data_IF_748478380724
#
_entry.id   IF_748478380724
#
_cell.length_a   1.000
_cell.length_b   1.000
_cell.length_c   1.000
_cell.angle_alpha   90.00
_cell.angle_beta   90.00
_cell.angle_gamma   90.00
#
_symmetry.space_group_name_H-M   'P 1'
#
loop_
_entity.id
_entity.type
_entity.pdbx_description
1 polymer ?
#
# COMPACT_ATOMS: atom_id res chain seq x y z
N UNK A 1 6.26 21.49 5.65
CA UNK A 1 6.31 20.68 6.70
C UNK A 1 5.73 19.17 5.76
N UNK A 2 6.61 18.25 5.94
CA UNK A 2 5.84 16.89 5.52
C UNK A 2 5.00 16.76 5.99
N UNK A 3 3.84 16.29 4.91
CA UNK A 3 2.55 15.66 5.78
C UNK A 3 1.84 14.11 4.64
N UNK A 4 1.38 13.40 5.67
CA UNK A 4 1.22 11.93 4.68
C UNK A 4 0.54 12.08 3.48
N UNK A 5 -0.34 13.12 2.88
CA UNK A 5 -0.72 13.21 1.28
C UNK A 5 0.68 13.40 0.55
N UNK A 6 1.54 14.01 1.16
CA UNK A 6 2.91 14.09 0.11
C UNK A 6 3.57 12.26 -0.07
N UNK A 7 3.53 11.17 0.53
CA UNK A 7 3.53 9.94 0.09
C UNK A 7 2.46 9.19 -0.57
N UNK A 8 1.36 9.65 -1.31
CA UNK A 8 0.29 8.96 -1.43
C UNK A 8 1.41 8.92 -3.43
N UNK A 9 0.90 7.97 -3.57
CA UNK A 9 2.03 7.50 -5.18
C UNK A 9 3.31 6.67 -4.66
N UNK A 10 3.96 7.16 -3.93
CA UNK A 10 5.35 6.51 -3.15
C UNK A 10 5.45 5.22 -2.93
N UNK A 11 7.31 4.56 -3.22
CA UNK A 11 7.48 3.35 -2.15
C UNK A 11 8.21 4.18 -0.87
N UNK A 12 7.36 3.68 0.06
CA UNK A 12 7.61 4.12 1.24
C UNK A 12 7.98 2.57 2.46
N UNK A 13 8.88 2.83 3.47
CA UNK A 13 9.15 2.03 4.10
C UNK A 13 8.03 2.11 5.44
N UNK A 14 7.51 1.22 5.89
CA UNK A 14 6.83 1.16 7.25
C UNK A 14 7.59 0.39 8.07
N UNK A 15 7.12 0.59 9.67
CA UNK A 15 7.56 -0.11 10.36
C UNK A 15 5.88 -0.23 11.56
N UNK A 16 5.88 -1.97 11.09
CA UNK A 16 4.44 -2.47 12.33
C UNK A 16 4.77 -3.18 13.85
N UNK A 17 3.91 -2.48 14.48
CA UNK A 17 3.87 -3.48 15.56
C UNK A 17 2.59 -4.02 15.98
N UNK A 18 2.67 -5.47 16.49
CA UNK A 18 1.84 -6.27 16.74
C UNK A 18 0.93 -6.71 15.99
N UNK A 19 1.56 -6.84 14.63
CA UNK A 19 1.15 -7.18 13.25
C UNK A 19 1.07 -8.70 13.10
N UNK A 20 0.76 -9.36 14.10
CA UNK A 20 0.18 -10.57 13.93
C UNK A 20 -0.79 -11.14 13.47
N UNK A 21 -2.04 -10.50 13.35
CA UNK A 21 -3.48 -10.48 12.90
C UNK A 21 -3.47 -10.09 11.03
N UNK A 22 -1.81 -9.28 10.49
CA UNK A 22 -1.56 -8.92 9.09
C UNK A 22 -0.88 -10.15 8.34
N UNK A 23 -0.64 -11.09 9.32
CA UNK A 23 0.37 -12.45 8.69
C UNK A 23 -1.02 -13.03 7.85
N UNK A 24 -2.56 -12.83 8.31
CA UNK A 24 -3.76 -13.62 7.97
C UNK A 24 -3.71 -13.17 6.19
N UNK A 25 -2.98 -12.13 5.83
CA UNK A 25 -3.37 -11.35 4.40
C UNK A 25 -1.64 -11.39 3.68
N UNK A 26 -0.99 -11.95 4.24
CA UNK A 26 0.40 -11.82 3.74
C UNK A 26 1.44 -11.18 4.23
N UNK A 27 1.08 -10.37 5.22
CA UNK A 27 2.14 -9.20 5.76
C UNK A 27 3.24 -10.09 6.83
N UNK A 28 4.28 -11.11 6.65
CA UNK A 28 4.72 -11.52 7.50
C UNK A 28 5.85 -10.50 8.49
N UNK A 29 6.14 -9.78 7.47
CA UNK A 29 7.43 -9.08 8.02
C UNK A 29 6.47 -7.72 8.79
N UNK A 30 7.47 -7.58 10.00
CA UNK A 30 7.12 -6.05 11.03
C UNK A 30 8.10 -5.09 10.07
N UNK A 31 8.63 -5.17 9.22
CA UNK A 31 9.35 -3.95 8.13
C UNK A 31 8.65 -4.16 6.73
N UNK A 32 8.12 -3.58 5.99
CA UNK A 32 7.89 -3.89 4.81
C UNK A 32 7.89 -2.27 3.73
N UNK A 33 8.47 -2.68 2.50
CA UNK A 33 8.46 -1.31 1.77
C UNK A 33 7.15 -2.00 0.88
N UNK A 34 6.15 -0.71 0.97
CA UNK A 34 4.67 -1.17 0.08
C UNK A 34 4.42 0.28 -0.65
N UNK A 35 3.81 0.47 -1.80
CA UNK A 35 3.27 1.61 -2.47
C UNK A 35 2.03 2.04 -1.98
N UNK A 36 1.83 3.44 -1.77
CA UNK A 36 0.61 3.97 -1.01
C UNK A 36 -0.09 4.53 -2.17
N UNK A 37 -1.31 4.03 -1.98
CA UNK A 37 -2.71 4.31 -3.07
C UNK A 37 -3.55 5.15 -2.38
N UNK A 38 -3.75 5.65 -1.03
CA UNK A 38 -4.03 6.54 -0.61
C UNK A 38 -4.08 6.42 1.42
N UNK A 39 -4.53 7.10 1.74
CA UNK A 39 -5.03 7.02 3.15
C UNK A 39 -6.11 7.75 3.98
N UNK A 40 -6.66 7.39 5.01
CA UNK A 40 -8.62 7.96 5.50
C UNK A 40 -8.08 7.81 7.08
N UNK A 41 -9.42 7.84 7.76
CA UNK A 41 -9.17 8.19 9.36
C UNK A 41 -8.97 6.45 9.81
N UNK A 42 -9.20 5.39 9.22
CA UNK A 42 -8.76 4.17 9.18
C UNK A 42 -7.33 3.58 9.51
N UNK A 43 -6.70 4.19 8.24
CA UNK A 43 -5.72 3.55 8.08
C UNK A 43 -4.94 3.89 6.34
N UNK A 44 -3.78 3.55 6.66
CA UNK A 44 -3.23 3.75 5.00
C UNK A 44 -3.62 2.61 3.75
N UNK A 45 -3.68 2.69 2.65
CA UNK A 45 -3.84 1.95 1.30
C UNK A 45 -2.50 1.97 0.92
N UNK A 46 -2.39 0.43 0.64
CA UNK A 46 -0.96 -0.39 0.27
C UNK A 46 -1.16 -0.97 -0.86
N UNK A 47 -1.00 -0.94 -1.84
CA UNK A 47 -0.36 -1.56 -3.30
C UNK A 47 -0.20 -3.10 -2.92
N UNK A 48 -1.22 -4.26 -3.32
CA UNK A 48 -0.27 -5.89 -3.59
C UNK A 48 -0.62 -6.11 -4.33
N UNK A 49 0.26 -6.50 -5.21
CA UNK A 49 0.58 -6.97 -6.64
C UNK A 49 -0.41 -8.17 -7.31
N UNK A 50 -0.01 -9.24 -6.06
CA UNK A 50 -0.37 -10.48 -6.17
C UNK A 50 -1.18 -11.43 -5.32
N UNK A 51 -1.73 -10.90 -4.76
CA UNK A 51 -3.17 -11.39 -3.43
C UNK A 51 -4.00 -12.27 -3.47
N UNK A 52 -3.97 -13.58 -3.08
CA UNK A 52 -4.56 -14.73 -3.20
C UNK A 52 -6.09 -14.44 -3.42
N UNK A 53 -7.10 -14.79 -4.06
CA UNK A 53 -8.72 -14.78 -3.51
C UNK A 53 -9.24 -16.09 -4.23
N UNK A 54 -10.43 -16.40 -4.08
CA UNK A 54 -11.28 -17.70 -4.27
C UNK A 54 -11.68 -17.19 -6.35
N UNK A 55 -11.73 -18.38 -6.93
CA UNK A 55 -11.92 -18.32 -8.50
C UNK A 55 -13.69 -18.10 -8.33
N UNK A 56 -14.22 -17.20 -8.15
CA UNK A 56 -15.54 -17.15 -8.04
C UNK A 56 -16.32 -17.64 -9.14
N UNK A 57 -15.16 -17.06 -10.36
CA UNK A 57 -15.48 -17.26 -11.72
C UNK A 57 -15.74 -18.63 -12.13
N UNK A 58 -15.48 -19.47 -11.38
CA UNK A 58 -15.19 -20.88 -12.33
C UNK A 58 -14.37 -21.57 -13.79
N UNK A 59 -13.89 -19.84 -13.96
CA UNK A 59 -13.12 -20.00 -15.47
C UNK A 59 -11.66 -20.48 -14.68
N UNK A 60 -11.48 -21.60 -15.36
CA UNK A 60 -9.67 -22.38 -15.15
C UNK A 60 -10.45 -23.38 -14.31
N UNK A 61 -9.11 -24.24 -14.15
CA UNK A 61 -8.59 -25.29 -13.42
C UNK A 61 -8.20 -24.80 -11.55
N UNK A 62 -8.26 -23.63 -11.31
CA UNK A 62 -7.54 -23.22 -10.34
C UNK A 62 -8.43 -22.85 -9.17
N UNK A 63 -8.45 -23.47 -8.12
CA UNK A 63 -9.52 -22.85 -7.04
C UNK A 63 -9.27 -21.69 -6.45
N UNK A 64 -8.13 -20.88 -6.86
CA UNK A 64 -7.79 -19.17 -6.15
C UNK A 64 -7.07 -18.78 -7.81
N UNK A 65 -7.19 -17.71 -7.35
CA UNK A 65 -6.32 -16.70 -8.60
C UNK A 65 -5.54 -15.77 -7.56
N UNK A 66 -4.40 -15.21 -8.43
CA UNK A 66 -3.46 -14.02 -8.33
C UNK A 66 -4.41 -12.74 -8.71
N UNK A 67 -4.47 -11.64 -7.77
CA UNK A 67 -5.61 -10.31 -8.34
C UNK A 67 -4.28 -9.24 -7.66
N UNK A 68 -4.22 -7.71 -8.41
CA UNK A 68 -4.32 -6.58 -7.68
C UNK A 68 -5.28 -6.26 -6.76
N UNK A 69 -4.56 -5.97 -5.58
CA UNK A 69 -5.94 -5.62 -4.60
C UNK A 69 -5.14 -4.01 -3.78
N UNK A 70 -6.12 -3.23 -3.57
CA UNK A 70 -5.88 -2.17 -1.81
C UNK A 70 -5.96 -3.08 -0.87
N UNK A 71 -4.92 -2.78 -0.19
CA UNK A 71 -5.38 -3.39 1.40
C UNK A 71 -5.16 -2.01 2.47
N UNK A 72 -5.98 -2.09 3.18
CA UNK A 72 -5.85 -0.88 4.34
C UNK A 72 -5.09 -1.68 5.62
N UNK A 73 -3.88 -1.22 5.94
CA UNK A 73 -3.36 -1.03 7.05
C UNK A 73 -3.83 0.13 8.23
N UNK A 74 -4.31 -0.61 9.54
CA UNK A 74 -4.73 0.34 10.24
C UNK A 74 -3.39 1.16 11.09
N UNK A 75 -4.22 2.35 10.89
CA UNK A 75 -2.99 3.28 11.82
C UNK A 75 -2.30 2.61 12.98
N UNK A 76 -3.36 1.68 13.97
CA UNK A 76 -3.22 1.00 15.16
C UNK A 76 -2.20 0.03 14.99
N UNK A 77 -1.80 -0.30 13.99
CA UNK A 77 -0.27 -0.97 13.35
C UNK A 77 0.63 -0.47 12.87
N UNK A 78 0.53 0.72 12.80
CA UNK A 78 1.95 1.48 12.00
C UNK A 78 2.29 2.41 12.96
N UNK A 79 3.86 2.04 13.40
CA UNK A 79 4.72 2.53 14.71
C UNK A 79 5.16 4.28 13.53
N UNK A 80 5.56 3.99 12.77
CA UNK A 80 6.15 4.82 11.96
C UNK A 80 6.73 4.81 10.33
N UNK A 81 6.68 5.37 9.64
CA UNK A 81 6.82 5.54 8.09
C UNK A 81 8.20 6.60 7.77
N UNK A 82 8.96 6.08 7.25
CA UNK A 82 10.00 6.02 6.38
C UNK A 82 9.79 6.72 5.05
N UNK A 83 9.62 8.30 4.90
CA UNK A 83 9.40 8.41 3.12
C UNK A 83 11.05 8.99 2.46
N UNK A 84 11.57 8.84 1.47
CA UNK A 84 12.37 8.80 1.10
C UNK A 84 12.45 10.42 -0.53
N UNK A 85 12.34 11.42 0.06
CA UNK A 85 12.13 12.67 -0.86
C UNK A 85 13.32 12.53 -1.42
N UNK A 86 13.40 12.95 -2.97
CA UNK A 86 14.30 12.65 -4.15
C UNK A 86 15.16 11.64 -4.16
N UNK A 87 14.98 10.26 -4.01
CA UNK A 87 15.24 9.03 -3.84
C UNK A 87 14.88 8.20 -5.76
N UNK A 88 15.61 8.08 -6.42
CA UNK A 88 15.62 7.85 -7.27
C UNK A 88 14.46 6.00 -7.06
N UNK A 89 13.44 6.13 -8.01
CA UNK A 89 12.67 4.78 -7.18
C UNK A 89 11.76 4.63 -5.97
N UNK A 90 12.09 5.49 -5.45
CA UNK A 90 10.79 6.04 -4.12
C UNK A 90 10.19 6.63 -4.14
N UNK A 91 10.73 7.69 -4.65
CA UNK A 91 9.84 9.04 -4.68
C UNK A 91 9.14 9.37 -5.87
N UNK A 92 8.11 9.51 -6.10
CA UNK A 92 7.12 9.38 -7.33
C UNK A 92 6.19 10.97 -7.62
N UNK A 93 6.07 11.71 -8.59
CA UNK A 93 5.19 12.72 -8.81
C UNK A 93 3.97 12.22 -8.38
N UNK A 94 3.35 13.41 -6.77
CA UNK A 94 2.04 13.19 -6.40
C UNK A 94 0.80 13.07 -7.41
N UNK A 95 -0.13 11.89 -7.22
CA UNK A 95 -1.09 11.85 -8.13
C UNK A 95 -2.22 13.24 -8.07
N UNK A 96 -1.64 14.32 -6.67
CA UNK A 96 -2.56 15.61 -7.28
C UNK A 96 -1.69 16.29 -6.76
N UNK A 97 -0.35 16.32 -7.65
CA UNK A 97 0.80 17.38 -8.09
C UNK A 97 0.43 16.94 -9.81
N UNK A 98 -0.24 16.27 -10.42
CA UNK A 98 -0.29 16.51 -12.02
C UNK A 98 -1.98 17.15 -11.98
N UNK A 99 -1.28 18.34 -12.61
CA UNK A 99 -2.01 18.89 -13.19
C UNK A 99 -2.78 18.33 -14.70
N UNK A 100 -3.84 18.02 -13.99
CA UNK A 100 -4.85 17.39 -15.11
C UNK A 100 -5.49 18.71 -16.13
N UNK A 101 -4.72 18.66 -17.11
CA UNK A 101 -4.91 19.85 -17.82
C UNK A 101 -5.97 19.95 -18.36
N UNK A 102 -6.84 21.55 -17.79
CA UNK A 102 -8.05 21.80 -18.68
C UNK A 102 -6.95 23.40 -18.13
N UNK A 103 -6.73 24.13 -18.96
CA UNK A 103 -6.23 25.51 -18.98
C UNK A 103 -7.48 26.45 -19.84
#
# INVERSE_FOLDING_TARGET
>A
MMQIKEVVGDLILIVLEGHEPLKKIGIEQDKIFVYVNGYDEHGMWISHPKFSVPNVTGKGKTKTKKVEASILIPWAFIVSIAHFPGAEGFDFPSPFDQHIGFE
#
